data_IF_432683274784
#
_entry.id   IF_432683274784
#
_cell.length_a   1.000
_cell.length_b   1.000
_cell.length_c   1.000
_cell.angle_alpha   90.00
_cell.angle_beta   90.00
_cell.angle_gamma   90.00
#
_symmetry.space_group_name_H-M   'P 1'
#
loop_
_entity.id
_entity.type
_entity.pdbx_description
1 polymer ?
#
# COMPACT_ATOMS: atom_id res chain seq x y z
N UNK A 1 10.52 -3.40 -8.75
CA UNK A 1 10.20 -4.93 -8.86
C UNK A 1 8.46 -4.92 -8.44
N UNK A 2 8.68 -4.22 -6.69
CA UNK A 2 7.04 -4.13 -6.44
C UNK A 2 6.22 -3.00 -7.08
N UNK A 3 6.63 -1.91 -7.68
CA UNK A 3 5.54 -1.02 -8.73
C UNK A 3 5.34 -1.64 -9.67
N UNK A 4 6.11 -2.43 -10.24
CA UNK A 4 5.50 -3.23 -11.35
C UNK A 4 4.20 -4.40 -11.16
N UNK A 5 4.54 -5.16 -9.86
CA UNK A 5 4.11 -6.08 -9.91
C UNK A 5 3.15 -5.41 -8.91
N UNK A 6 2.71 -4.34 -8.46
CA UNK A 6 1.44 -3.92 -7.87
C UNK A 6 0.76 -2.97 -9.32
N UNK A 7 1.74 -2.59 -9.84
CA UNK A 7 0.59 -2.05 -11.09
C UNK A 7 -0.05 -3.12 -11.68
N UNK A 8 0.15 -3.71 -12.43
CA UNK A 8 0.03 -5.31 -12.94
C UNK A 8 -1.11 -5.78 -12.33
N UNK A 9 -1.13 -5.91 -11.02
CA UNK A 9 -1.70 -7.12 -10.53
C UNK A 9 -3.36 -5.84 -10.02
N UNK A 10 -3.15 -4.37 -9.86
CA UNK A 10 -4.11 -3.30 -9.43
C UNK A 10 -4.65 -3.32 -10.88
N UNK A 11 -4.27 -3.59 -12.14
CA UNK A 11 -5.02 -3.23 -13.28
C UNK A 11 -5.84 -4.75 -13.85
N UNK A 12 -5.48 -5.28 -13.10
CA UNK A 12 -5.90 -6.98 -13.77
C UNK A 12 -7.39 -7.03 -13.05
N UNK A 13 -7.23 -6.42 -11.71
CA UNK A 13 -7.98 -6.36 -10.37
C UNK A 13 -9.54 -5.27 -10.72
N UNK A 14 -8.99 -4.38 -11.45
CA UNK A 14 -9.80 -3.30 -12.10
C UNK A 14 -11.02 -3.80 -12.88
N UNK A 15 -10.04 -4.80 -13.92
CA UNK A 15 -11.11 -5.07 -14.95
C UNK A 15 -11.59 -6.15 -14.89
N UNK A 16 -11.45 -7.12 -13.96
CA UNK A 16 -12.67 -7.83 -13.06
C UNK A 16 -13.55 -7.17 -12.23
N UNK A 17 -13.46 -6.18 -11.30
CA UNK A 17 -14.08 -5.45 -10.67
C UNK A 17 -15.56 -4.55 -11.82
N UNK A 18 -14.74 -3.98 -12.63
CA UNK A 18 -15.86 -3.86 -13.79
C UNK A 18 -16.59 -4.61 -14.39
N UNK A 19 -16.22 -5.76 -14.70
CA UNK A 19 -17.15 -6.64 -15.34
C UNK A 19 -17.61 -7.15 -13.81
N UNK A 20 -17.73 -7.31 -12.75
CA UNK A 20 -18.75 -7.73 -12.03
C UNK A 20 -19.72 -6.73 -11.95
N UNK A 21 -19.14 -5.22 -11.88
CA UNK A 21 -20.25 -4.32 -11.61
C UNK A 21 -21.37 -4.16 -12.57
N UNK A 22 -20.66 -4.35 -14.02
CA UNK A 22 -21.21 -4.28 -15.14
C UNK A 22 -22.27 -5.59 -15.70
N UNK A 23 -21.99 -6.54 -15.07
CA UNK A 23 -23.00 -7.66 -15.03
C UNK A 23 -23.83 -8.08 -13.86
N UNK A 24 -23.66 -6.92 -12.64
CA UNK A 24 -24.58 -7.10 -11.47
C UNK A 24 -24.47 -8.25 -10.80
N UNK A 25 -23.19 -8.49 -10.86
CA UNK A 25 -22.50 -9.38 -9.23
C UNK A 25 -22.56 -8.97 -8.27
N UNK A 26 -22.44 -10.08 -7.76
CA UNK A 26 -22.01 -9.52 -6.42
C UNK A 26 -20.96 -9.63 -5.97
N UNK A 27 -20.56 -8.68 -5.37
CA UNK A 27 -18.74 -7.87 -5.33
C UNK A 27 -18.05 -8.99 -4.33
N UNK A 28 -18.82 -9.44 -3.49
CA UNK A 28 -18.45 -10.26 -2.87
C UNK A 28 -17.95 -11.97 -3.17
N UNK A 29 -18.43 -11.67 -4.36
CA UNK A 29 -17.43 -12.89 -5.36
C UNK A 29 -15.89 -12.21 -5.73
N UNK A 30 -15.43 -11.39 -5.84
CA UNK A 30 -14.38 -11.01 -5.66
C UNK A 30 -13.26 -11.39 -5.23
N UNK A 31 -13.66 -11.63 -3.75
CA UNK A 31 -12.64 -12.10 -2.41
C UNK A 31 -12.35 -13.72 -2.71
N UNK A 32 -12.71 -14.38 -3.23
CA UNK A 32 -12.07 -15.69 -3.95
C UNK A 32 -11.24 -15.78 -4.63
N UNK A 33 -11.01 -14.72 -5.90
CA UNK A 33 -10.32 -14.57 -7.33
C UNK A 33 -9.18 -14.78 -6.84
N UNK A 34 -8.72 -15.40 -8.07
CA UNK A 34 -6.96 -15.23 -7.41
C UNK A 34 -6.49 -13.95 -7.68
N UNK A 35 -6.60 -13.02 -8.39
CA UNK A 35 -6.12 -11.71 -8.69
C UNK A 35 -6.36 -10.82 -7.66
N UNK A 36 -7.49 -10.76 -6.80
CA UNK A 36 -8.04 -10.54 -5.71
C UNK A 36 -6.44 -10.76 -4.07
N UNK A 37 -6.98 -12.37 -4.22
CA UNK A 37 -5.67 -13.08 -3.47
C UNK A 37 -4.10 -12.35 -3.80
N UNK A 38 -4.08 -12.33 -4.67
CA UNK A 38 -2.48 -12.25 -5.18
C UNK A 38 -2.07 -10.56 -4.94
N UNK A 39 -3.11 -9.82 -4.96
CA UNK A 39 -3.62 -8.84 -4.41
C UNK A 39 -2.95 -8.21 -3.29
N UNK A 40 -3.64 -9.04 -2.60
CA UNK A 40 -3.92 -8.53 -0.77
C UNK A 40 -2.08 -9.02 -0.34
N UNK A 41 -1.67 -10.30 -0.81
CA UNK A 41 -0.84 -10.74 -0.30
C UNK A 41 0.55 -10.37 -1.10
N UNK A 42 0.65 -9.69 -2.11
CA UNK A 42 1.40 -8.67 -2.53
C UNK A 42 1.19 -7.41 -1.40
N UNK A 43 0.37 -7.07 -0.92
CA UNK A 43 0.11 -5.52 0.00
C UNK A 43 0.87 -6.09 1.41
N UNK A 44 -0.21 -7.14 1.91
CA UNK A 44 0.92 -7.58 3.51
C UNK A 44 2.58 -8.18 3.80
N UNK A 45 2.47 -8.73 2.16
CA UNK A 45 3.99 -9.06 2.01
C UNK A 45 5.34 -7.97 2.05
N UNK A 46 4.58 -7.49 1.49
CA UNK A 46 5.67 -5.78 0.28
C UNK A 46 6.31 -5.14 1.40
N UNK A 47 6.21 -4.70 2.64
CA UNK A 47 6.60 -4.06 3.83
C UNK A 47 7.36 -4.55 4.89
N UNK A 48 8.68 -5.65 4.41
CA UNK A 48 9.00 -6.31 5.51
C UNK A 48 9.60 -5.20 6.52
N UNK A 49 9.28 -4.13 7.40
CA UNK A 49 9.52 -3.24 8.09
C UNK A 49 10.05 -4.17 9.38
N UNK A 50 11.47 -3.93 9.54
CA UNK A 50 12.35 -4.64 11.18
C UNK A 50 12.55 -3.38 11.89
N UNK A 51 12.70 -3.51 13.00
CA UNK A 51 13.44 -3.17 14.29
C UNK A 51 14.93 -2.25 13.69
N UNK A 52 15.12 -0.99 13.50
CA UNK A 52 16.50 -1.07 13.23
C UNK A 52 16.80 0.39 12.62
N UNK A 53 17.78 0.65 12.27
CA UNK A 53 18.42 2.03 11.63
C UNK A 53 18.11 1.54 9.82
N UNK A 54 17.76 2.76 9.48
CA UNK A 54 17.25 3.10 8.07
C UNK A 54 17.65 4.19 7.26
N UNK A 55 18.28 4.42 6.05
CA UNK A 55 18.67 5.33 4.90
C UNK A 55 17.66 5.55 4.10
N UNK A 56 17.46 6.36 3.63
CA UNK A 56 16.21 6.72 2.31
C UNK A 56 16.96 7.77 1.53
N UNK A 57 17.59 7.68 0.30
CA UNK A 57 17.77 8.28 -0.57
C UNK A 57 16.87 9.39 -1.21
N UNK A 58 16.08 10.34 -1.35
CA UNK A 58 15.47 11.06 -1.95
C UNK A 58 16.18 11.83 -2.91
N UNK A 59 15.63 11.27 -4.48
CA UNK A 59 16.12 11.77 -5.83
C UNK A 59 14.87 12.89 -6.25
N UNK A 60 15.60 13.80 -6.46
CA UNK A 60 14.36 14.98 -7.22
C UNK A 60 14.81 15.44 -8.64
N UNK A 61 14.23 14.98 -9.39
CA UNK A 61 14.35 14.80 -11.06
C UNK A 61 14.00 16.71 -10.91
N UNK A 62 14.14 17.60 -11.87
CA UNK A 62 13.73 18.33 -12.20
C UNK A 62 13.85 18.52 -13.78
N UNK A 63 13.12 18.67 -14.55
CA UNK A 63 12.97 18.38 -16.38
C UNK A 63 13.59 19.07 -17.08
N UNK A 64 14.91 20.15 -16.32
CA UNK A 64 15.75 20.98 -16.93
C UNK A 64 16.76 20.74 -16.22
N UNK A 65 16.88 19.84 -15.44
CA UNK A 65 18.50 19.76 -14.96
C UNK A 65 18.89 18.48 -14.94
N UNK A 66 20.37 18.64 -15.35
CA UNK A 66 20.97 17.10 -16.04
C UNK A 66 21.28 16.14 -14.54
N UNK A 67 21.26 16.65 -13.53
CA UNK A 67 21.48 16.15 -11.83
C UNK A 67 20.30 16.36 -11.50
N UNK A 68 20.10 15.24 -10.37
CA UNK A 68 18.78 15.43 -9.51
C UNK A 68 19.50 15.97 -8.05
N UNK A 69 17.95 16.56 -7.51
CA UNK A 69 19.00 16.72 -6.25
C UNK A 69 18.45 15.71 -5.04
N UNK A 70 19.31 15.47 -4.26
CA UNK A 70 19.47 14.34 -3.60
C UNK A 70 19.67 14.71 -2.24
N UNK A 71 18.80 14.06 -1.18
CA UNK A 71 18.77 14.09 0.28
C UNK A 71 18.60 12.77 0.84
N UNK A 72 19.68 12.76 1.62
CA UNK A 72 20.00 11.26 2.38
C UNK A 72 19.29 11.65 3.78
N UNK A 73 17.98 10.32 4.77
CA UNK A 73 17.43 10.94 5.67
C UNK A 73 17.69 9.47 6.42
N UNK A 74 18.44 9.54 8.04
CA UNK A 74 18.59 8.68 8.57
C UNK A 74 17.67 8.21 9.55
N UNK A 75 17.75 6.89 10.00
CA UNK A 75 16.21 7.39 10.99
C UNK A 75 16.08 5.83 11.51
N UNK A 76 16.20 5.55 12.85
CA UNK A 76 15.24 4.30 13.61
C UNK A 76 13.51 4.15 13.78
N UNK A 77 13.67 2.73 13.31
CA UNK A 77 12.45 2.49 13.63
C UNK A 77 12.41 1.58 14.54
N UNK A 78 11.60 1.82 15.96
CA UNK A 78 11.52 0.78 16.79
C UNK A 78 10.33 0.24 17.06
N UNK A 79 10.10 -0.57 17.91
CA UNK A 79 9.03 -1.95 17.73
C UNK A 79 7.72 -1.18 17.90
N UNK A 80 8.08 -0.05 18.45
CA UNK A 80 6.57 0.61 18.81
C UNK A 80 6.47 1.39 17.37
N UNK A 81 7.25 1.55 16.36
CA UNK A 81 6.67 1.83 15.15
C UNK A 81 6.46 0.90 14.20
N UNK A 82 6.89 -0.24 14.54
CA UNK A 82 6.70 -1.47 13.59
C UNK A 82 5.10 -1.61 13.38
N UNK A 83 5.16 -1.97 14.85
CA UNK A 83 3.27 -2.37 15.41
C UNK A 83 2.46 -1.49 14.73
N UNK A 84 3.12 0.26 14.60
CA UNK A 84 1.82 1.13 14.57
C UNK A 84 1.73 1.03 12.70
N UNK A 85 3.39 0.60 12.16
CA UNK A 85 3.08 0.23 10.58
C UNK A 85 2.01 -1.27 10.23
N UNK A 86 1.61 -1.98 10.97
CA UNK A 86 1.30 -2.90 10.43
C UNK A 86 -0.04 -2.73 10.81
N UNK A 87 -0.65 -2.16 11.69
CA UNK A 87 -1.69 -1.60 12.20
C UNK A 87 -2.38 -0.73 10.64
N UNK A 88 -1.19 0.56 10.44
CA UNK A 88 -1.86 0.88 9.33
C UNK A 88 -2.22 -0.15 8.32
N UNK A 89 -1.05 -1.17 7.98
CA UNK A 89 -1.36 -1.52 6.92
C UNK A 89 -3.04 -2.71 7.03
N UNK A 90 -3.38 -3.05 8.23
CA UNK A 90 -4.33 -3.66 8.19
C UNK A 90 -5.79 -2.49 8.19
N UNK A 91 -5.79 -1.08 8.40
CA UNK A 91 -6.69 -0.39 8.23
C UNK A 91 -6.81 -0.03 7.17
N UNK A 92 -5.18 0.27 6.10
CA UNK A 92 -5.67 0.28 4.67
C UNK A 92 -6.27 -0.65 4.08
N UNK A 93 -6.55 -2.35 4.01
CA UNK A 93 -6.72 -3.19 3.65
C UNK A 93 -8.17 -3.24 4.05
N UNK A 94 -8.69 -2.89 5.08
CA UNK A 94 -10.27 -2.77 5.54
C UNK A 94 -10.66 -1.86 4.60
N UNK A 95 -10.15 -0.44 4.92
CA UNK A 95 -10.86 0.28 4.12
C UNK A 95 -10.75 0.08 2.55
N UNK A 96 -10.00 -0.35 1.90
CA UNK A 96 -9.91 -1.39 0.38
C UNK A 96 -10.85 -2.60 0.41
N UNK A 97 -11.20 -3.15 1.24
CA UNK A 97 -12.15 -3.70 1.51
C UNK A 97 -13.52 -2.90 1.23
N UNK A 98 -13.56 -1.97 2.05
CA UNK A 98 -14.99 -0.97 2.28
C UNK A 98 -15.61 -0.10 0.66
N UNK A 99 -14.49 0.01 0.09
CA UNK A 99 -14.49 1.05 -0.93
C UNK A 99 -14.54 0.13 -2.25
N UNK A 100 -14.12 -0.87 -2.40
CA UNK A 100 -14.10 -1.86 -3.34
C UNK A 100 -15.10 -2.80 -3.68
N UNK A 101 -15.51 -3.60 -1.97
CA UNK A 101 -16.58 -4.70 -1.80
C UNK A 101 -18.32 -4.44 -1.50
N UNK A 102 -17.80 -3.42 -0.67
CA UNK A 102 -19.06 -3.08 -0.01
C UNK A 102 -19.75 -1.67 -0.33
N UNK A 103 -18.58 -0.94 -1.32
CA UNK A 103 -18.95 0.76 -1.60
C UNK A 103 -19.69 1.63 -1.00
N UNK A 104 -19.19 0.62 0.63
CA UNK A 104 -18.68 1.95 1.84
C UNK A 104 -17.55 2.70 2.17
N UNK A 105 -17.88 3.83 1.64
CA UNK A 105 -17.06 5.26 1.90
C UNK A 105 -16.51 4.98 3.13
N UNK A 106 -15.62 4.45 4.60
CA UNK A 106 -15.69 4.64 5.46
C UNK A 106 -14.27 5.34 5.53
N UNK A 107 -14.33 6.03 6.27
CA UNK A 107 -13.01 7.05 6.85
C UNK A 107 -11.89 5.89 7.64
N UNK A 108 -10.71 6.20 7.22
CA UNK A 108 -9.12 5.64 7.91
C UNK A 108 -9.41 6.04 9.33
N UNK A 109 -10.46 5.58 10.05
CA UNK A 109 -10.53 6.31 11.40
C UNK A 109 -9.76 5.56 12.24
N UNK A 110 -8.62 4.43 12.12
CA UNK A 110 -7.95 4.20 13.03
C UNK A 110 -6.32 4.11 12.14
N UNK A 111 -6.12 5.13 11.30
CA UNK A 111 -4.51 5.29 10.94
C UNK A 111 -3.82 6.41 12.24
N UNK A 112 -2.31 5.76 12.10
CA UNK A 112 -1.71 6.35 12.97
C UNK A 112 -0.50 7.34 12.26
N UNK A 113 -0.14 7.97 12.48
CA UNK A 113 0.97 8.44 12.08
C UNK A 113 2.00 7.78 12.91
N UNK A 114 3.09 7.42 12.22
CA UNK A 114 4.65 6.74 12.35
C UNK A 114 5.52 8.02 12.34
N UNK A 115 5.96 8.40 13.40
CA UNK A 115 7.08 9.00 13.55
C UNK A 115 8.71 8.81 13.79
N UNK A 116 9.32 8.48 13.15
CA UNK A 116 10.78 8.05 12.98
C UNK A 116 11.72 8.61 14.14
N UNK A 117 12.75 7.97 14.84
CA UNK A 117 13.63 9.08 15.65
C UNK A 117 14.90 9.49 14.34
N UNK A 118 14.87 10.57 14.36
CA UNK A 118 16.23 10.83 13.59
C UNK A 118 17.74 10.58 14.22
N UNK A 119 18.50 9.76 12.83
CA UNK A 119 19.87 9.60 13.69
C UNK A 119 20.94 10.22 13.21
#
# INVERSE_FOLDING_TARGET
KFKQQFNTLSSALDIIHNNYHSSKKDLNELKPVKEYKDFLDLYENSFCWKVGNYSISLKVYIRKRPTPFEHNFDFKLTRLNIEKLKRNIKECKSFWEAVYITQDSKSLKGWEQVTALKI
#
